data_IF_333790901171
#
_entry.id   IF_333790901171
#
_cell.length_a   1.000
_cell.length_b   1.000
_cell.length_c   1.000
_cell.angle_alpha   90.00
_cell.angle_beta   90.00
_cell.angle_gamma   90.00
#
_symmetry.space_group_name_H-M   'P 1'
#
loop_
_entity.id
_entity.type
_entity.pdbx_description
1 polymer ?
#
# COMPACT_ATOMS: atom_id res chain seq x y z
N UNK A 1 -17.84 17.65 6.62
CA UNK A 1 -16.20 16.74 7.53
C UNK A 1 -15.88 15.89 6.12
N UNK A 2 -17.47 14.39 5.95
CA UNK A 2 -17.01 13.33 4.85
C UNK A 2 -16.44 14.43 3.72
N UNK A 3 -17.12 15.12 3.05
CA UNK A 3 -16.32 15.53 1.88
C UNK A 3 -14.87 16.66 1.75
N UNK A 4 -14.80 17.27 3.27
CA UNK A 4 -13.02 17.85 3.25
C UNK A 4 -12.06 16.34 3.70
N UNK A 5 -12.46 15.84 3.84
CA UNK A 5 -11.57 14.44 4.33
C UNK A 5 -12.17 13.79 3.23
N UNK A 6 -12.79 13.48 2.02
CA UNK A 6 -12.64 12.70 0.57
C UNK A 6 -11.28 13.50 -0.07
N UNK A 7 -11.91 14.81 -0.09
CA UNK A 7 -10.67 16.07 -1.41
C UNK A 7 -9.42 15.66 -0.12
N UNK A 8 -9.02 16.14 0.67
CA UNK A 8 -7.55 15.91 1.49
C UNK A 8 -7.15 14.42 1.01
N UNK A 9 -8.07 13.55 1.42
CA UNK A 9 -7.44 11.86 1.29
C UNK A 9 -7.22 11.98 -0.70
N UNK A 10 -7.68 12.69 -1.22
CA UNK A 10 -7.31 12.45 -2.82
C UNK A 10 -5.95 13.09 -3.53
N UNK A 11 -6.06 14.53 -2.49
CA UNK A 11 -4.84 15.56 -2.97
C UNK A 11 -3.48 14.99 -2.45
N UNK A 12 -3.42 13.83 -0.72
CA UNK A 12 -2.89 13.39 -0.37
C UNK A 12 -1.86 12.12 -1.09
N UNK A 13 -3.35 11.34 -1.66
CA UNK A 13 -2.68 9.99 -2.60
C UNK A 13 -2.12 10.90 -3.86
N UNK A 14 -2.52 11.79 -4.41
CA UNK A 14 -2.39 12.58 -5.89
C UNK A 14 -0.85 13.04 -5.25
N UNK A 15 -0.54 13.84 -4.32
CA UNK A 15 0.91 14.10 -4.40
C UNK A 15 1.96 13.03 -3.47
N UNK A 16 1.52 11.89 -2.93
CA UNK A 16 2.26 10.50 -2.60
C UNK A 16 2.56 10.23 -3.91
N UNK A 17 1.44 10.10 -5.14
CA UNK A 17 1.74 9.26 -6.31
C UNK A 17 3.10 10.02 -7.20
N UNK A 18 2.82 11.62 -7.34
CA UNK A 18 3.48 12.43 -7.86
C UNK A 18 4.86 12.10 -7.12
N UNK A 19 5.33 12.12 -5.65
CA UNK A 19 6.42 12.07 -5.08
C UNK A 19 7.18 10.60 -5.64
N UNK A 20 5.97 9.48 -5.94
CA UNK A 20 6.58 8.39 -6.78
C UNK A 20 7.35 8.03 -8.21
N UNK A 21 7.08 9.18 -8.38
CA UNK A 21 7.15 9.82 -10.02
C UNK A 21 8.26 10.46 -10.08
N UNK A 22 9.30 11.13 -8.68
CA UNK A 22 10.49 11.61 -8.49
C UNK A 22 11.70 10.98 -8.57
N UNK A 23 12.76 11.47 -9.09
CA UNK A 23 13.66 10.72 -9.34
C UNK A 23 14.26 10.16 -7.19
N UNK A 24 13.77 10.94 -6.55
CA UNK A 24 14.05 10.32 -5.29
C UNK A 24 13.04 9.12 -5.17
N UNK A 25 12.02 8.81 -5.56
CA UNK A 25 10.72 8.15 -5.21
C UNK A 25 11.50 7.11 -6.04
N UNK A 26 11.98 6.67 -7.21
CA UNK A 26 12.25 5.57 -8.16
C UNK A 26 13.77 5.57 -7.39
N UNK A 27 14.70 6.01 -7.03
CA UNK A 27 15.57 5.89 -6.39
C UNK A 27 15.52 5.19 -4.79
N UNK A 28 14.10 5.34 -4.08
CA UNK A 28 13.36 4.59 -2.77
C UNK A 28 13.44 3.12 -3.42
N UNK A 29 13.16 2.62 -4.22
CA UNK A 29 12.55 1.59 -4.72
C UNK A 29 14.28 0.50 -5.31
N UNK A 30 14.77 1.57 -6.19
CA UNK A 30 16.02 0.63 -6.10
C UNK A 30 16.82 0.68 -5.04
N UNK A 31 17.09 1.41 -3.82
CA UNK A 31 17.55 1.36 -2.81
C UNK A 31 17.05 0.00 -2.13
N UNK A 32 15.71 0.07 -1.91
CA UNK A 32 15.28 -0.81 -1.19
C UNK A 32 15.51 -2.93 -2.26
N UNK A 33 15.56 -2.72 -3.21
CA UNK A 33 16.08 -3.87 -4.05
C UNK A 33 17.23 -4.13 -3.87
N UNK A 34 18.21 -2.69 -4.17
CA UNK A 34 19.74 -3.49 -4.04
C UNK A 34 20.73 -2.08 -3.37
N UNK A 35 20.81 -1.90 -2.68
CA UNK A 35 21.63 -0.57 -1.99
C UNK A 35 22.74 -0.34 -2.35
N UNK A 36 23.67 -1.41 -2.56
CA UNK A 36 25.05 -1.43 -3.00
C UNK A 36 25.01 -0.63 -4.58
N UNK A 37 24.25 -1.59 -4.96
CA UNK A 37 24.28 -0.99 -6.70
C UNK A 37 23.61 0.52 -6.35
N UNK A 38 22.93 0.96 -6.01
CA UNK A 38 22.46 2.24 -6.16
C UNK A 38 23.48 3.36 -5.52
N UNK A 39 24.45 3.17 -4.45
CA UNK A 39 25.59 3.64 -4.20
C UNK A 39 26.58 3.57 -5.13
N UNK A 40 27.05 2.52 -5.82
CA UNK A 40 27.74 2.30 -7.43
C UNK A 40 26.86 3.45 -8.52
N UNK A 41 25.40 3.71 -8.72
CA UNK A 41 25.71 4.82 -9.47
C UNK A 41 26.05 6.40 -8.89
N UNK A 42 26.24 6.44 -7.11
CA UNK A 42 26.70 7.36 -7.20
C UNK A 42 25.52 8.27 -5.85
N UNK A 43 24.16 7.41 -5.38
CA UNK A 43 23.58 7.42 -4.79
C UNK A 43 23.66 7.09 -3.69
N UNK A 44 23.32 7.77 -2.21
CA UNK A 44 23.84 7.51 -0.98
C UNK A 44 22.20 6.80 -0.73
N UNK A 45 22.30 5.52 -0.03
CA UNK A 45 21.11 4.38 0.06
C UNK A 45 20.70 5.24 1.64
N UNK A 46 21.50 5.72 2.41
CA UNK A 46 21.03 6.65 3.42
C UNK A 46 20.20 7.99 3.40
N UNK A 47 20.53 8.39 2.72
CA UNK A 47 19.95 10.08 2.20
C UNK A 47 18.67 9.60 1.84
N UNK A 48 18.33 8.89 0.73
CA UNK A 48 17.09 8.01 -0.19
C UNK A 48 16.25 7.69 1.20
N UNK A 49 16.58 6.82 1.88
CA UNK A 49 15.93 6.53 3.15
C UNK A 49 15.45 7.29 3.92
N UNK A 50 16.05 8.36 4.57
CA UNK A 50 15.67 9.15 5.53
C UNK A 50 14.69 10.31 4.48
N UNK A 51 14.87 10.37 3.31
CA UNK A 51 13.98 11.47 2.52
C UNK A 51 12.33 10.68 1.93
N UNK A 52 12.67 9.32 2.25
CA UNK A 52 11.30 8.41 2.11
C UNK A 52 11.24 8.40 3.62
N UNK A 53 11.62 8.34 4.69
CA UNK A 53 10.83 8.39 6.13
C UNK A 53 10.16 9.58 6.73
N UNK A 54 10.65 11.11 5.77
CA UNK A 54 10.21 12.19 6.15
C UNK A 54 9.12 12.22 5.47
N UNK A 55 9.40 11.88 3.97
CA UNK A 55 7.85 11.76 3.42
C UNK A 55 6.37 11.23 3.82
N UNK A 56 6.83 9.74 4.08
CA UNK A 56 6.14 8.87 4.68
C UNK A 56 5.37 9.42 6.15
N UNK A 57 6.23 10.09 6.84
CA UNK A 57 5.76 10.65 8.32
C UNK A 57 5.11 11.92 8.19
N UNK A 58 5.13 12.68 7.16
CA UNK A 58 4.30 13.85 6.55
C UNK A 58 3.29 13.31 6.12
N UNK A 59 2.93 12.13 4.95
CA UNK A 59 1.50 11.51 5.08
C UNK A 59 1.01 11.30 6.13
N UNK A 60 1.61 10.56 6.85
CA UNK A 60 1.12 10.11 7.97
C UNK A 60 0.71 10.93 9.09
N UNK A 61 1.38 12.38 9.09
CA UNK A 61 0.62 13.61 10.39
C UNK A 61 -0.52 13.64 9.26
N UNK A 62 -0.58 13.89 8.11
CA UNK A 62 -2.00 14.31 7.45
C UNK A 62 -3.71 13.31 7.77
N UNK A 63 -2.67 11.82 7.61
CA UNK A 63 -3.87 10.89 8.06
C UNK A 63 -4.22 11.05 9.71
N UNK A 64 -3.60 11.22 10.31
CA UNK A 64 -3.37 11.38 11.46
C UNK A 64 -4.43 12.79 12.30
N UNK A 65 -3.92 13.96 11.65
CA UNK A 65 -4.84 14.85 11.61
C UNK A 65 -6.46 14.46 10.91
N UNK A 66 -6.81 14.15 9.94
CA UNK A 66 -7.87 13.76 9.02
C UNK A 66 -8.72 12.57 10.34
N UNK A 67 -8.41 11.98 11.06
CA UNK A 67 -8.72 10.52 11.77
C UNK A 67 -9.19 11.56 12.96
N UNK A 68 -8.53 12.74 13.35
CA UNK A 68 -8.57 13.26 14.82
C UNK A 68 -10.14 14.41 14.30
N UNK A 69 -10.30 14.63 13.03
CA UNK A 69 -11.31 15.48 12.58
C UNK A 69 -12.59 14.97 12.45
N UNK A 70 -12.30 13.36 11.92
CA UNK A 70 -13.45 12.56 12.12
C UNK A 70 -13.93 11.60 13.29
N UNK A 71 -13.16 11.64 14.15
CA UNK A 71 -13.79 11.11 15.28
C UNK A 71 -13.73 12.19 16.40
N UNK A 72 -13.51 13.61 15.94
CA UNK A 72 -13.73 14.73 17.57
C UNK A 72 -12.43 14.50 18.59
N UNK A 73 -11.79 13.21 18.64
CA UNK A 73 -11.37 12.63 19.74
C UNK A 73 -9.85 11.66 19.78
N UNK A 74 -8.51 11.69 20.33
CA UNK A 74 -7.65 10.87 19.84
C UNK A 74 -7.37 10.27 21.09
N UNK A 75 -7.53 9.10 21.04
CA UNK A 75 -7.50 8.18 22.55
C UNK A 75 -5.68 7.50 22.41
N UNK A 76 -5.01 7.31 22.97
CA UNK A 76 -3.90 6.73 23.83
C UNK A 76 -3.99 4.65 22.90
N UNK A 77 -5.06 4.30 22.71
CA UNK A 77 -5.45 3.05 21.69
C UNK A 77 -5.05 3.41 20.47
N UNK A 78 -5.44 4.50 19.96
CA UNK A 78 -5.34 4.57 18.32
C UNK A 78 -3.39 4.77 18.43
N UNK A 79 -2.86 4.94 18.81
CA UNK A 79 -1.13 4.76 19.33
C UNK A 79 -0.75 3.17 19.20
N UNK A 80 -1.78 2.25 19.35
CA UNK A 80 -1.18 1.44 20.25
C UNK A 80 -0.76 0.06 19.00
N UNK A 81 0.52 -0.67 19.51
CA UNK A 81 0.60 -1.30 18.12
C UNK A 81 -0.15 -2.53 17.47
N UNK A 82 -1.08 -2.47 18.02
CA UNK A 82 -2.01 -3.37 17.33
C UNK A 82 -2.65 -2.47 16.48
N UNK A 83 -3.60 -0.80 16.12
CA UNK A 83 -3.49 -0.08 15.16
C UNK A 83 -2.87 -0.46 14.27
N UNK A 84 -1.06 0.39 14.35
CA UNK A 84 -0.20 0.10 13.71
C UNK A 84 0.53 -1.08 12.96
N UNK A 85 -0.52 -2.11 13.41
CA UNK A 85 -0.41 -3.61 12.60
C UNK A 85 -1.24 -3.98 11.96
N UNK A 86 -2.10 -3.31 12.13
CA UNK A 86 -3.62 -3.21 11.22
C UNK A 86 -3.27 -2.68 9.84
N UNK A 87 -2.54 -1.57 10.20
CA UNK A 87 -2.01 -0.72 9.04
C UNK A 87 -0.98 -1.62 7.80
N UNK A 88 0.00 -2.08 9.02
CA UNK A 88 0.94 -2.84 7.84
C UNK A 88 0.42 -4.71 7.15
N UNK A 89 -0.96 -4.75 8.20
CA UNK A 89 -1.51 -5.94 7.08
C UNK A 89 -2.39 -5.63 5.91
N UNK A 90 -2.88 -3.89 6.20
CA UNK A 90 -3.36 -3.32 4.99
C UNK A 90 -2.61 -3.34 4.07
N UNK A 91 -1.41 -3.05 3.94
CA UNK A 91 -0.38 -2.71 3.21
C UNK A 91 0.16 -3.69 2.30
N UNK A 92 0.02 -4.88 3.63
CA UNK A 92 0.77 -6.42 2.45
C UNK A 92 -0.41 -7.22 2.30
N UNK A 93 -1.51 -7.05 2.39
CA UNK A 93 -2.38 -7.88 1.85
C UNK A 93 -3.00 -7.24 0.70
N UNK A 94 -2.84 -6.16 0.51
CA UNK A 94 -2.48 -5.29 -0.88
C UNK A 94 -1.43 -5.35 -1.50
N UNK A 95 -0.19 -5.52 -1.37
CA UNK A 95 0.91 -5.78 -2.28
C UNK A 95 1.77 -4.50 -2.07
N UNK A 96 2.65 -4.78 -1.00
CA UNK A 96 4.06 -3.88 -0.93
C UNK A 96 4.20 -3.17 -2.71
N UNK A 97 4.43 -3.74 -3.66
CA UNK A 97 5.44 -3.77 -4.67
C UNK A 97 4.46 -3.07 -5.55
N UNK A 98 3.35 -2.03 -5.30
CA UNK A 98 2.79 -1.44 -5.69
C UNK A 98 1.69 -0.37 -5.31
N UNK A 99 1.99 1.04 -5.83
CA UNK A 99 1.62 1.94 -5.38
C UNK A 99 -0.26 1.82 -5.15
N UNK A 100 -0.73 1.29 -5.87
CA UNK A 100 -2.62 1.00 -5.67
C UNK A 100 -2.70 0.34 -4.26
N UNK A 101 -1.48 -1.39 -4.24
CA UNK A 101 -1.24 -2.36 -3.22
C UNK A 101 -2.42 -2.17 -2.12
N UNK A 102 -1.79 -0.87 -0.99
CA UNK A 102 -1.90 -0.68 0.40
C UNK A 102 -3.69 -0.26 0.16
N UNK A 103 -3.91 0.92 -1.33
CA UNK A 103 -5.33 1.50 -0.99
C UNK A 103 -6.49 0.37 -1.13
N UNK A 104 -5.86 -0.98 -1.98
CA UNK A 104 -7.30 -2.12 -2.52
C UNK A 104 -7.08 -2.76 -0.71
N UNK A 105 -5.70 -3.10 -0.50
CA UNK A 105 -5.67 -3.62 0.69
C UNK A 105 -6.56 -2.83 1.77
N UNK A 106 -6.56 -1.93 2.32
CA UNK A 106 -7.36 -0.77 3.12
C UNK A 106 -8.82 -1.30 3.01
N UNK A 107 -9.19 -1.26 1.34
CA UNK A 107 -10.58 -1.77 1.28
C UNK A 107 -11.09 -2.73 1.94
N UNK A 108 -9.88 -3.70 0.66
CA UNK A 108 -10.22 -5.08 1.42
C UNK A 108 -10.90 -5.21 2.51
N UNK A 109 -9.62 -4.80 3.61
CA UNK A 109 -9.86 -5.12 5.27
C UNK A 109 -10.58 -4.70 5.80
N UNK A 110 -11.29 -3.33 5.58
CA UNK A 110 -12.39 -2.44 6.05
C UNK A 110 -13.88 -3.24 5.82
N UNK A 111 -13.47 -3.68 4.36
CA UNK A 111 -14.88 -4.05 4.24
C UNK A 111 -15.22 -5.50 4.98
N UNK A 112 -14.15 -6.24 4.69
CA UNK A 112 -14.20 -7.62 5.69
C UNK A 112 -14.46 -7.29 6.98
N UNK A 113 -14.01 -6.25 7.54
CA UNK A 113 -13.68 -5.75 8.81
C UNK A 113 -15.52 -5.44 9.19
N UNK A 114 -16.09 -4.83 8.44
CA UNK A 114 -17.33 -4.46 8.46
C UNK A 114 -18.39 -5.41 8.27
N UNK A 115 -18.18 -6.64 7.47
CA UNK A 115 -18.91 -7.51 7.25
C UNK A 115 -19.11 -8.62 8.74
N UNK A 116 -17.17 -9.24 8.63
CA UNK A 116 -17.33 -9.86 9.59
C UNK A 116 -17.95 -9.54 10.90
N UNK A 117 -17.56 -8.44 11.65
CA UNK A 117 -17.49 -7.80 13.19
C UNK A 117 -19.21 -8.11 13.16
N UNK A 118 -19.99 -7.59 12.03
CA UNK A 118 -21.69 -7.95 12.31
C UNK A 118 -22.46 -9.52 12.89
N UNK A 119 -21.70 -10.80 12.09
CA UNK A 119 -21.46 -11.73 11.95
C UNK A 119 -21.16 -12.79 13.53
N UNK A 120 -20.42 -12.25 14.06
CA UNK A 120 -19.20 -13.10 15.17
C UNK A 120 -18.42 -12.14 15.34
N UNK A 121 -18.29 -12.58 17.06
CA UNK A 121 -17.52 -12.30 17.83
C UNK A 121 -16.00 -12.16 17.77
N UNK A 122 -15.47 -13.32 16.81
CA UNK A 122 -14.53 -14.20 16.50
C UNK A 122 -13.92 -13.21 15.15
N UNK A 123 -14.20 -12.55 14.91
CA UNK A 123 -13.73 -11.49 13.45
C UNK A 123 -12.09 -11.38 13.48
N UNK A 124 -11.72 -10.81 14.85
CA UNK A 124 -10.03 -11.27 15.01
C UNK A 124 -9.46 -12.26 14.53
N UNK A 125 -9.87 -13.58 14.76
CA UNK A 125 -9.40 -14.63 14.24
C UNK A 125 -9.17 -14.69 12.77
N UNK A 126 -10.40 -14.69 11.79
CA UNK A 126 -10.98 -14.62 10.67
C UNK A 126 -9.54 -13.50 9.78
N UNK A 127 -9.80 -12.48 10.61
CA UNK A 127 -8.81 -11.52 9.87
C UNK A 127 -7.30 -12.52 10.31
N UNK A 128 -6.84 -13.21 11.16
CA UNK A 128 -5.68 -13.57 11.12
C UNK A 128 -5.69 -15.06 10.41
N UNK A 129 -6.61 -15.76 10.23
CA UNK A 129 -6.32 -16.48 9.17
C UNK A 129 -6.11 -16.04 7.99
N UNK A 130 -7.48 -14.96 7.46
CA UNK A 130 -7.12 -14.38 6.18
C UNK A 130 -5.70 -13.67 5.85
N UNK A 131 -5.12 -13.61 6.78
CA UNK A 131 -3.67 -12.61 6.82
C UNK A 131 -2.52 -13.89 6.12
N UNK A 132 -2.54 -14.79 7.16
CA UNK A 132 -1.49 -16.38 7.09
C UNK A 132 -2.33 -17.02 5.47
N UNK A 133 -3.31 -16.89 5.27
CA UNK A 133 -3.81 -17.14 3.51
C UNK A 133 -2.87 -16.56 2.66
N UNK A 134 -3.28 -15.00 3.20
CA UNK A 134 -2.90 -14.17 2.09
C UNK A 134 -1.17 -14.54 1.75
N UNK A 135 -1.23 -14.35 2.49
CA UNK A 135 0.96 -14.74 2.94
C UNK A 135 1.27 -16.02 1.94
N UNK A 136 0.76 -17.00 2.25
CA UNK A 136 0.85 -18.21 1.74
C UNK A 136 0.30 -18.25 0.22
N UNK A 137 -0.17 -17.93 -0.47
CA UNK A 137 -1.16 -17.86 -1.68
C UNK A 137 -0.76 -16.91 -2.60
N UNK A 138 -0.96 -15.83 -2.05
CA UNK A 138 -0.87 -14.10 -2.47
C UNK A 138 0.82 -13.26 -1.99
N UNK A 139 1.92 -14.06 -2.17
CA UNK A 139 3.54 -13.41 -1.88
C UNK A 139 3.32 -12.18 -2.19
N UNK A 140 3.17 -11.67 -3.80
CA UNK A 140 3.05 -10.33 -4.06
C UNK A 140 1.44 -9.17 -3.79
N UNK A 141 0.54 -9.79 -3.04
CA UNK A 141 -0.35 -9.36 -2.39
C UNK A 141 -1.62 -9.43 -3.84
N UNK A 142 -3.07 -9.16 -3.54
CA UNK A 142 -3.81 -8.87 -4.18
C UNK A 142 -3.72 -8.05 -5.58
N UNK A 143 -3.06 -6.98 -5.58
CA UNK A 143 -2.56 -5.95 -6.78
C UNK A 143 -1.59 -6.64 -7.32
N UNK A 144 -0.58 -7.26 -6.98
CA UNK A 144 0.43 -8.08 -7.89
C UNK A 144 -0.58 -8.93 -8.45
N UNK A 145 -1.62 -10.13 -8.12
CA UNK A 145 -2.35 -11.07 -8.26
C UNK A 145 -3.33 -10.12 -10.05
N UNK A 146 -3.65 -9.40 -9.51
CA UNK A 146 -4.51 -8.14 -10.61
C UNK A 146 -3.73 -7.65 -11.80
N UNK A 147 -2.19 -7.55 -11.33
CA UNK A 147 -1.35 -6.82 -12.77
C UNK A 147 -0.68 -7.97 -13.07
N UNK A 148 -0.38 -9.08 -12.66
CA UNK A 148 0.15 -10.19 -13.31
C UNK A 148 -0.76 -10.77 -14.25
N UNK A 149 -2.78 -10.69 -14.36
CA UNK A 149 -3.67 -11.35 -14.70
C UNK A 149 -3.71 -10.35 -16.48
N UNK A 150 -3.52 -9.00 -16.24
CA UNK A 150 -3.29 -8.07 -17.02
C UNK A 150 -2.12 -7.70 -17.91
N UNK A 151 -1.17 -8.42 -17.60
CA UNK A 151 0.65 -8.78 -18.38
C UNK A 151 0.30 -9.95 -18.83
N UNK A 152 -0.26 -10.72 -18.51
CA UNK A 152 -0.44 -12.49 -19.32
C UNK A 152 -1.82 -11.99 -20.25
N UNK A 153 -2.84 -11.19 -20.04
CA UNK A 153 -4.36 -10.90 -20.97
C UNK A 153 -3.15 -9.94 -21.84
N UNK A 154 -2.52 -9.05 -21.98
CA UNK A 154 -1.98 -8.16 -22.92
C UNK A 154 -0.54 -8.79 -23.61
N UNK A 155 0.17 -9.44 -22.86
CA UNK A 155 1.19 -10.39 -23.87
C UNK A 155 0.56 -11.48 -24.90
N UNK A 156 -1.02 -12.17 -24.36
CA UNK A 156 -1.91 -13.31 -24.97
C UNK A 156 -1.85 -12.51 -26.09
N UNK A 157 -2.44 -10.85 -26.33
CA UNK A 157 -2.96 -10.07 -27.22
C UNK A 157 -1.74 -9.92 -28.26
N UNK A 158 -0.64 -9.83 -27.85
CA UNK A 158 0.24 -9.48 -28.57
C UNK A 158 1.38 -10.22 -29.49
N UNK A 159 0.85 -11.75 -28.92
CA UNK A 159 1.60 -12.87 -29.56
C UNK A 159 0.57 -13.18 -30.74
N UNK A 160 -0.17 -12.78 -30.33
CA UNK A 160 -1.65 -13.57 -31.45
C UNK A 160 -1.66 -11.93 -32.72
N UNK A 161 -1.04 -11.38 -32.63
CA UNK A 161 -0.35 -10.26 -33.65
C UNK A 161 0.71 -10.36 -34.01
N UNK A 162 1.66 -10.61 -33.63
CA UNK A 162 3.20 -11.49 -33.89
C UNK A 162 3.10 -12.51 -34.79
N UNK A 163 2.40 -13.48 -34.16
CA UNK A 163 2.79 -14.92 -35.15
C UNK A 163 2.28 -14.94 -36.46
N UNK A 164 1.03 -14.25 -37.58
CA UNK A 164 0.85 -14.10 -38.69
C UNK A 164 1.54 -13.86 -39.81
N UNK A 165 2.92 -13.32 -39.23
CA UNK A 165 4.00 -12.37 -39.91
C UNK A 165 5.27 -13.48 -40.11
N UNK A 166 5.44 -14.49 -39.76
CA UNK A 166 6.02 -15.96 -39.61
C UNK A 166 6.14 -16.99 -40.23
#
# INVERSE_FOLDING_TARGET
IYYLAAAWVFIATLFMYLFTQTPAGRMANAVRDNPERAEFVGYSARKIRYISFCASGFFAGIAGGLFALNYEFITEENLNAVTSGRVLLMAYIGGLGYFIGPIIGAVILTLMNSLLSNYSELWMLYLGIMFVLTVLFLPRGFAGFIMMHQIAWTRGKLSSLVIPYL
#
